data_IF_131612727164
#
_entry.id   IF_131612727164
#
_cell.length_a   1.000
_cell.length_b   1.000
_cell.length_c   1.000
_cell.angle_alpha   90.00
_cell.angle_beta   90.00
_cell.angle_gamma   90.00
#
_symmetry.space_group_name_H-M   'P 1'
#
loop_
_entity.id
_entity.type
_entity.pdbx_description
1 polymer ?
#
# COMPACT_ATOMS: atom_id res chain seq x y z
N UNK A 1 -25.44 -24.89 20.60
CA UNK A 1 -25.35 -25.48 19.40
C UNK A 1 -25.01 -24.47 18.32
N UNK A 2 -24.50 -23.37 18.10
CA UNK A 2 -24.44 -22.60 17.21
C UNK A 2 -24.46 -23.09 15.54
N UNK A 3 -25.55 -23.29 14.51
CA UNK A 3 -25.13 -23.85 13.28
C UNK A 3 -24.34 -22.85 12.69
N UNK A 4 -22.89 -22.91 12.22
CA UNK A 4 -22.61 -22.25 11.56
C UNK A 4 -22.46 -22.49 9.68
N UNK A 5 -23.49 -21.50 9.51
CA UNK A 5 -24.02 -21.75 8.31
C UNK A 5 -22.89 -21.57 7.45
N UNK A 6 -22.25 -22.43 6.15
CA UNK A 6 -21.11 -22.23 5.12
C UNK A 6 -21.34 -20.80 4.34
N UNK A 7 -20.72 -20.01 5.39
CA UNK A 7 -20.34 -18.83 4.45
C UNK A 7 -19.66 -19.28 3.30
N UNK A 8 -19.91 -18.08 2.46
CA UNK A 8 -19.45 -18.53 0.56
C UNK A 8 -17.91 -17.56 0.89
N UNK A 9 -16.96 -18.00 0.88
CA UNK A 9 -15.45 -18.02 1.02
C UNK A 9 -15.30 -17.55 -0.25
N UNK A 10 -14.66 -16.27 -0.59
CA UNK A 10 -14.33 -15.49 -2.00
C UNK A 10 -12.88 -15.46 -1.89
N UNK A 11 -12.30 -16.37 -2.67
CA UNK A 11 -10.76 -16.05 -2.84
C UNK A 11 -10.35 -14.98 -4.10
N UNK A 12 -9.70 -13.97 -3.30
CA UNK A 12 -9.22 -13.02 -4.23
C UNK A 12 -7.60 -13.40 -4.06
N UNK A 13 -7.36 -12.26 -5.04
CA UNK A 13 -6.03 -12.30 -5.60
C UNK A 13 -5.28 -10.78 -5.87
N UNK A 14 -4.68 -10.14 -3.96
CA UNK A 14 -4.77 -8.52 -4.11
C UNK A 14 -3.10 -8.53 -4.20
N UNK A 15 -2.83 -7.71 -5.31
CA UNK A 15 -1.20 -6.89 -5.07
C UNK A 15 -1.00 -5.72 -4.56
N UNK A 16 0.06 -6.07 -3.42
CA UNK A 16 0.84 -4.63 -2.56
C UNK A 16 1.86 -4.28 -2.99
N UNK A 17 1.83 -3.11 -3.17
CA UNK A 17 2.95 -2.22 -3.91
C UNK A 17 3.75 -1.34 -2.54
N UNK A 18 4.42 -1.59 -2.51
CA UNK A 18 5.20 -0.81 -1.28
C UNK A 18 5.94 0.70 -2.53
N UNK A 19 5.39 2.03 -1.85
CA UNK A 19 5.86 3.41 -1.73
C UNK A 19 7.21 3.93 -1.51
N UNK A 20 7.65 3.10 -1.55
CA UNK A 20 9.30 2.93 -0.31
C UNK A 20 10.21 2.80 -1.49
N UNK A 21 9.89 1.07 -1.81
CA UNK A 21 11.46 0.37 -2.38
C UNK A 21 10.56 -0.08 -3.68
N UNK A 22 9.53 -0.08 -3.95
CA UNK A 22 8.90 -0.21 -5.26
C UNK A 22 8.37 -1.85 -5.29
N UNK A 23 9.32 -2.26 -4.26
CA UNK A 23 8.55 -3.93 -4.38
C UNK A 23 7.41 -4.52 -4.12
N UNK A 24 6.90 -5.39 -4.90
CA UNK A 24 5.35 -5.66 -5.16
C UNK A 24 5.29 -7.43 -4.88
N UNK A 25 3.97 -7.13 -4.40
CA UNK A 25 3.94 -8.80 -3.26
C UNK A 25 2.25 -9.25 -4.15
N UNK A 26 2.23 -10.41 -4.12
CA UNK A 26 0.67 -10.40 -4.64
C UNK A 26 0.39 -12.08 -3.65
N UNK A 27 -0.42 -11.39 -3.02
CA UNK A 27 -1.36 -12.55 -1.58
C UNK A 27 -2.31 -12.96 -2.22
N UNK A 28 -3.02 -14.29 -2.03
CA UNK A 28 -4.45 -14.38 -2.06
C UNK A 28 -4.70 -14.68 -0.95
N UNK A 29 -5.62 -14.31 -0.70
CA UNK A 29 -6.47 -13.75 0.48
C UNK A 29 -8.27 -14.63 0.65
N UNK A 30 -8.11 -15.40 1.35
CA UNK A 30 -9.86 -16.11 1.58
C UNK A 30 -10.79 -14.93 2.84
N UNK A 31 -11.80 -14.47 2.68
CA UNK A 31 -12.67 -13.35 2.84
C UNK A 31 -14.01 -13.98 3.12
N UNK A 32 -14.73 -13.94 4.18
CA UNK A 32 -16.40 -14.44 4.34
C UNK A 32 -16.76 -13.43 3.40
N UNK A 33 -16.78 -11.93 3.58
CA UNK A 33 -17.23 -11.16 2.81
C UNK A 33 -16.11 -10.24 1.92
N UNK A 34 -16.58 -9.98 1.10
CA UNK A 34 -15.40 -8.95 -0.41
C UNK A 34 -15.69 -7.81 0.10
N UNK A 35 -16.54 -7.35 1.25
CA UNK A 35 -16.14 -5.63 2.11
C UNK A 35 -15.18 -5.57 2.40
N UNK A 36 -14.52 -7.10 3.20
CA UNK A 36 -13.92 -7.27 3.67
C UNK A 36 -12.15 -7.15 3.65
N UNK A 37 -12.19 -7.21 1.79
CA UNK A 37 -10.65 -6.86 1.00
C UNK A 37 -10.28 -5.75 1.41
N UNK A 38 -10.70 -4.76 1.81
CA UNK A 38 -10.45 -3.23 1.54
C UNK A 38 -9.55 -3.39 3.19
N UNK A 39 -9.79 -3.90 4.23
CA UNK A 39 -9.27 -4.06 5.59
C UNK A 39 -7.58 -5.32 5.26
N UNK A 40 -8.04 -6.19 4.04
CA UNK A 40 -6.19 -6.40 4.30
C UNK A 40 -4.96 -5.12 3.99
N UNK A 41 -4.30 -5.37 5.01
CA UNK A 41 -3.33 -4.63 5.04
C UNK A 41 -1.98 -5.27 4.86
N UNK A 42 -0.76 -5.26 4.22
CA UNK A 42 0.79 -6.36 4.48
C UNK A 42 1.60 -5.16 4.41
N UNK A 43 2.50 -5.41 5.15
CA UNK A 43 3.89 -4.52 5.20
C UNK A 43 4.77 -5.20 4.24
N UNK A 44 5.48 -4.31 3.83
CA UNK A 44 6.54 -4.76 2.66
C UNK A 44 7.33 -6.00 3.03
N UNK A 45 7.32 -6.79 2.23
CA UNK A 45 8.87 -7.74 2.67
C UNK A 45 10.14 -7.14 2.87
N UNK A 46 10.86 -6.84 2.32
CA UNK A 46 11.99 -6.05 1.89
C UNK A 46 12.50 -4.82 3.06
N UNK A 47 11.60 -3.94 3.10
CA UNK A 47 11.51 -2.52 3.90
C UNK A 47 10.85 -2.52 5.10
N UNK A 48 9.50 -3.04 5.38
CA UNK A 48 9.05 -3.35 6.30
C UNK A 48 7.66 -2.07 6.75
N UNK A 49 7.88 -1.21 5.31
CA UNK A 49 7.11 -0.24 4.91
C UNK A 49 5.70 -0.59 4.90
N UNK A 50 4.55 0.25 5.03
CA UNK A 50 3.27 0.04 5.00
C UNK A 50 3.36 0.01 3.20
N UNK A 51 2.51 -1.12 2.63
CA UNK A 51 2.12 -1.01 1.33
C UNK A 51 0.83 -0.36 1.22
N UNK A 52 0.66 0.00 -0.50
CA UNK A 52 -0.51 0.27 -1.04
C UNK A 52 -1.02 -0.91 -1.78
N UNK A 53 -2.36 -1.17 -1.14
CA UNK A 53 -3.05 -1.86 -2.42
C UNK A 53 -3.73 -1.92 -3.76
N UNK A 54 -3.22 -2.45 -4.89
CA UNK A 54 -3.68 -2.21 -6.14
C UNK A 54 -4.52 -3.33 -6.66
N UNK A 55 -6.25 -3.21 -6.81
CA UNK A 55 -7.22 -3.86 -7.02
C UNK A 55 -7.85 -3.54 -7.80
N UNK A 56 -7.08 -2.19 -8.76
CA UNK A 56 -8.21 -1.48 -10.33
C UNK A 56 -7.08 -0.95 -10.98
N UNK A 57 -7.01 -0.54 -12.40
CA UNK A 57 -6.55 1.06 -12.68
C UNK A 57 -5.98 1.92 -11.67
N UNK A 58 -7.32 2.16 -11.21
CA UNK A 58 -7.41 3.80 -10.51
C UNK A 58 -6.54 3.46 -9.51
N UNK A 59 -6.31 2.37 -8.73
CA UNK A 59 -5.77 2.35 -7.45
C UNK A 59 -3.95 2.35 -8.08
N UNK A 60 -3.49 1.90 -9.55
CA UNK A 60 -2.47 2.30 -9.93
C UNK A 60 -1.92 3.56 -10.05
N UNK A 61 -2.89 4.39 -10.48
CA UNK A 61 -3.02 6.06 -10.96
C UNK A 61 -2.64 6.78 -9.54
N UNK A 62 -3.18 6.39 -8.26
CA UNK A 62 -3.68 6.75 -7.19
C UNK A 62 -1.99 6.44 -6.46
N UNK A 63 -1.64 5.36 -6.70
CA UNK A 63 -0.34 4.64 -6.68
C UNK A 63 1.04 5.36 -7.01
N UNK A 64 0.91 5.66 -8.55
CA UNK A 64 1.54 6.75 -8.88
C UNK A 64 1.57 8.46 -8.67
N UNK A 65 0.53 9.11 -8.07
CA UNK A 65 0.34 10.03 -7.75
C UNK A 65 1.01 10.11 -6.34
N UNK A 66 0.77 9.38 -5.70
CA UNK A 66 1.57 9.07 -4.39
C UNK A 66 3.39 9.50 -4.28
N UNK A 67 3.44 8.05 -5.62
CA UNK A 67 5.05 8.39 -5.64
C UNK A 67 5.27 9.45 -5.72
N UNK A 68 4.73 10.66 -6.85
CA UNK A 68 5.56 11.50 -7.20
C UNK A 68 4.83 12.70 -5.96
N UNK A 69 3.87 12.68 -5.65
CA UNK A 69 3.49 13.74 -4.41
C UNK A 69 5.04 13.21 -3.05
N UNK A 70 5.36 12.15 -2.54
CA UNK A 70 6.48 11.74 -1.97
C UNK A 70 7.71 12.29 -2.19
N UNK A 71 7.66 12.24 -3.22
CA UNK A 71 9.54 12.57 -4.11
C UNK A 71 9.42 14.23 -4.05
N UNK A 72 8.43 14.79 -4.41
CA UNK A 72 8.24 16.44 -4.36
C UNK A 72 8.54 16.86 -2.85
N UNK A 73 7.97 16.42 -1.65
CA UNK A 73 8.20 16.38 -0.19
C UNK A 73 9.55 16.59 -0.20
N UNK A 74 10.26 15.68 -0.45
CA UNK A 74 11.44 14.89 0.00
C UNK A 74 12.98 16.24 -0.62
N UNK A 75 12.10 16.36 -2.27
CA UNK A 75 12.66 17.45 -3.02
C UNK A 75 12.54 18.59 -2.04
N UNK A 76 11.84 19.14 -1.55
CA UNK A 76 11.63 20.48 -0.60
C UNK A 76 12.30 20.43 0.60
N UNK A 77 11.91 19.60 1.01
CA UNK A 77 12.53 19.16 2.95
C UNK A 77 14.47 19.22 2.27
N UNK A 78 15.05 18.67 1.38
CA UNK A 78 16.31 18.65 1.28
C UNK A 78 16.81 20.43 0.71
N UNK A 79 15.92 21.11 -0.02
CA UNK A 79 16.34 22.30 -0.19
C UNK A 79 15.95 22.76 1.11
N UNK A 80 15.61 22.80 2.06
CA UNK A 80 14.77 23.59 3.38
C UNK A 80 15.98 23.53 3.95
N UNK A 81 16.79 22.07 3.87
CA UNK A 81 18.04 21.31 4.70
C UNK A 81 19.32 21.65 4.40
N UNK A 82 19.73 22.20 2.76
CA UNK A 82 20.57 22.76 2.02
C UNK A 82 20.38 24.13 2.54
N UNK A 83 19.75 24.90 2.62
CA UNK A 83 19.21 26.44 2.79
C UNK A 83 19.60 26.73 4.71
N UNK A 84 19.28 25.74 5.35
CA UNK A 84 19.73 25.87 7.14
C UNK A 84 21.11 25.74 7.05
N UNK A 85 22.19 24.81 6.20
CA UNK A 85 23.59 24.36 6.18
C UNK A 85 23.78 25.62 6.14
N UNK A 86 23.68 26.40 4.53
CA UNK A 86 24.82 27.63 4.48
C UNK A 86 24.49 28.90 5.47
N UNK A 87 23.38 28.65 6.26
CA UNK A 87 23.00 29.84 7.60
C UNK A 87 24.16 29.54 8.74
N UNK A 88 24.92 28.32 8.69
CA UNK A 88 25.48 27.35 9.96
C UNK A 88 26.82 27.79 9.54
#
# INVERSE_FOLDING_TARGET
MSGSEPGTEYLRRIKFSCPVCLNSVTEKVWVEDTRDLKQAVQNCPVCGSPTMRIDSPDDDIQFFAYLDMRRTIHERMAEQMEDTYDYL
#
